data_IF_740456511898
#
_entry.id   IF_740456511898
#
_cell.length_a   1.000
_cell.length_b   1.000
_cell.length_c   1.000
_cell.angle_alpha   90.00
_cell.angle_beta   90.00
_cell.angle_gamma   90.00
#
_symmetry.space_group_name_H-M   'P 1'
#
loop_
_entity.id
_entity.type
_entity.pdbx_description
1 polymer ?
#
# COMPACT_ATOMS: atom_id res chain seq x y z
N UNK A 1 -2.65 11.99 -10.53
CA UNK A 1 -1.70 11.02 -9.66
C UNK A 1 -0.06 11.39 -9.13
N UNK A 2 0.12 11.62 -8.03
CA UNK A 2 1.86 11.51 -8.16
C UNK A 2 1.99 11.01 -7.34
N UNK A 3 2.06 9.42 -8.58
CA UNK A 3 2.98 7.91 -7.86
C UNK A 3 2.82 7.45 -9.02
N UNK A 4 4.12 6.69 -9.38
CA UNK A 4 4.52 5.86 -10.49
C UNK A 4 4.20 4.25 -10.05
N UNK A 5 3.50 3.21 -10.50
CA UNK A 5 3.90 1.69 -10.22
C UNK A 5 5.03 0.83 -11.38
N UNK A 6 4.94 0.15 -10.47
CA UNK A 6 6.02 -0.74 -11.39
C UNK A 6 5.80 -1.25 -11.99
N UNK A 7 6.29 -2.08 -12.99
CA UNK A 7 5.21 -3.09 -13.46
C UNK A 7 5.33 -4.52 -12.44
N UNK A 8 6.29 -4.72 -11.98
CA UNK A 8 5.60 -5.39 -10.60
C UNK A 8 4.84 -5.36 -9.63
N UNK A 9 4.37 -4.00 -8.99
CA UNK A 9 3.20 -3.37 -8.10
C UNK A 9 2.17 -3.28 -9.13
N UNK A 10 2.07 -3.64 -10.60
CA UNK A 10 0.78 -3.68 -11.49
C UNK A 10 0.50 -5.07 -11.27
N UNK A 11 1.42 -5.68 -11.94
CA UNK A 11 0.56 -7.25 -11.64
C UNK A 11 0.56 -7.78 -10.01
N UNK A 12 0.87 -7.29 -9.16
CA UNK A 12 0.88 -7.81 -7.89
C UNK A 12 -0.73 -7.10 -7.46
N UNK A 13 -0.95 -5.67 -7.89
CA UNK A 13 -2.22 -5.34 -7.61
C UNK A 13 -3.49 -6.06 -8.15
N UNK A 14 -3.04 -6.37 -9.36
CA UNK A 14 -4.43 -7.07 -10.18
C UNK A 14 -4.39 -8.50 -9.92
N UNK A 15 -3.46 -8.82 -9.71
CA UNK A 15 -3.51 -10.25 -9.01
C UNK A 15 -4.66 -9.98 -7.85
N UNK A 16 -3.50 -9.46 -6.67
CA UNK A 16 -4.29 -9.84 -5.64
C UNK A 16 -5.55 -8.83 -5.50
N UNK A 17 -6.02 -8.25 -6.74
CA UNK A 17 -7.32 -7.54 -6.79
C UNK A 17 -7.92 -6.50 -5.92
N UNK A 18 -6.39 -5.52 -5.77
CA UNK A 18 -6.39 -4.14 -5.23
C UNK A 18 -6.87 -3.53 -6.43
N UNK A 19 -8.18 -2.48 -6.53
CA UNK A 19 -8.43 -1.34 -7.08
C UNK A 19 -7.45 -0.47 -6.67
N UNK A 20 -7.36 0.56 -8.02
CA UNK A 20 -6.57 1.56 -8.31
C UNK A 20 -6.96 2.63 -6.88
N UNK A 21 -8.31 2.58 -6.99
CA UNK A 21 -8.92 4.12 -5.77
C UNK A 21 -8.27 3.50 -4.73
N UNK A 22 -8.13 2.44 -4.22
CA UNK A 22 -7.42 2.06 -3.23
C UNK A 22 -6.09 2.19 -2.78
N UNK A 23 -5.45 2.08 -4.21
CA UNK A 23 -4.07 2.77 -3.96
C UNK A 23 -4.00 3.97 -4.18
N UNK A 24 -4.56 4.98 -5.02
CA UNK A 24 -4.64 6.43 -4.53
C UNK A 24 -5.03 6.69 -3.12
N UNK A 25 -5.91 6.28 -2.88
CA UNK A 25 -6.76 6.51 -1.04
C UNK A 25 -5.46 6.37 -0.33
N UNK A 26 -4.45 5.25 -0.59
CA UNK A 26 -3.39 4.83 1.04
C UNK A 26 -2.68 5.76 0.63
N UNK A 27 -2.16 6.27 -0.86
CA UNK A 27 -1.02 7.28 -0.82
C UNK A 27 -1.13 8.65 -0.63
N UNK A 28 -2.61 8.71 -0.50
CA UNK A 28 -2.65 10.52 -0.71
C UNK A 28 -2.89 10.10 1.40
N UNK A 29 -3.67 9.77 2.30
CA UNK A 29 -4.17 9.79 3.20
C UNK A 29 -3.54 8.03 3.73
N UNK A 30 -2.18 7.59 3.93
CA UNK A 30 -2.25 6.48 4.83
C UNK A 30 -2.38 6.71 6.16
N UNK A 31 -3.37 6.16 6.86
CA UNK A 31 -3.73 5.94 8.33
C UNK A 31 -2.09 5.54 8.98
N UNK A 32 -1.02 4.60 8.42
CA UNK A 32 0.12 4.61 9.03
C UNK A 32 1.10 4.13 8.01
N UNK A 33 2.44 5.28 8.32
CA UNK A 33 3.64 5.30 7.34
C UNK A 33 4.69 4.21 8.63
N UNK A 34 4.80 3.28 8.26
CA UNK A 34 5.73 2.22 8.50
C UNK A 34 7.28 2.32 8.02
N UNK A 35 8.45 1.88 8.91
CA UNK A 35 9.85 1.91 7.81
C UNK A 35 9.80 0.19 6.81
N UNK A 36 10.36 0.43 5.66
CA UNK A 36 10.44 -0.74 5.27
C UNK A 36 11.68 -1.30 5.20
N UNK A 37 12.46 -2.16 4.22
CA UNK A 37 13.65 -3.04 4.02
C UNK A 37 14.02 -1.72 2.82
N UNK A 38 15.59 -1.63 2.63
CA UNK A 38 16.36 -0.75 1.99
C UNK A 38 15.86 0.69 1.56
N UNK A 39 15.53 1.39 3.15
CA UNK A 39 15.42 2.36 2.91
C UNK A 39 13.90 2.74 2.19
N UNK A 40 12.72 2.03 1.80
CA UNK A 40 11.60 1.97 1.42
C UNK A 40 10.79 2.48 2.82
N UNK A 41 9.57 2.50 2.13
CA UNK A 41 8.54 3.25 3.27
C UNK A 41 7.33 2.34 3.27
N UNK A 42 6.13 1.54 4.14
CA UNK A 42 5.42 1.28 3.81
C UNK A 42 4.20 1.87 4.62
N UNK A 43 3.17 2.42 3.48
CA UNK A 43 1.95 3.04 3.19
C UNK A 43 1.01 1.98 3.83
N UNK A 44 0.51 2.34 4.75
CA UNK A 44 -0.88 1.12 4.80
C UNK A 44 -1.74 1.94 5.60
N UNK A 45 -3.34 1.42 5.11
CA UNK A 45 -4.83 1.80 5.15
C UNK A 45 -5.21 0.77 5.63
N UNK A 46 -6.55 0.59 6.54
CA UNK A 46 -7.47 -0.28 6.56
C UNK A 46 -8.65 0.21 5.65
N UNK A 47 -9.21 -0.97 4.44
CA UNK A 47 -10.26 -0.84 3.58
C UNK A 47 -11.38 -2.04 3.74
N UNK A 48 -12.84 -1.12 4.34
CA UNK A 48 -13.78 -2.24 4.34
C UNK A 48 -14.69 -2.29 3.18
N UNK A 49 -15.06 -3.72 2.66
CA UNK A 49 -15.95 -4.14 1.41
C UNK A 49 -16.25 -5.26 1.87
N UNK A 50 -17.59 -5.44 0.96
CA UNK A 50 -18.63 -6.88 1.16
C UNK A 50 -18.62 -7.19 2.89
N UNK A 51 -18.16 -6.19 3.77
CA UNK A 51 -18.72 -6.39 5.27
C UNK A 51 -17.33 -7.05 5.83
N UNK A 52 -16.19 -6.55 5.50
CA UNK A 52 -14.62 -7.37 5.82
C UNK A 52 -13.71 -6.49 5.68
N UNK A 53 -12.83 -6.36 6.65
CA UNK A 53 -11.90 -4.71 6.30
C UNK A 53 -10.67 -5.77 6.47
N UNK A 54 -9.91 -5.16 5.22
CA UNK A 54 -8.35 -5.42 4.78
C UNK A 54 -7.79 -4.43 4.97
N UNK A 55 -6.60 -5.26 4.77
CA UNK A 55 -5.46 -4.02 5.52
C UNK A 55 -4.59 -3.74 3.83
N UNK A 56 -4.36 -2.76 3.40
CA UNK A 56 -3.69 -2.20 2.28
C UNK A 56 -2.50 -1.88 2.55
N UNK A 57 -1.49 -2.13 1.56
CA UNK A 57 0.50 -2.46 1.90
C UNK A 57 0.85 -1.90 0.26
N UNK A 58 1.48 -0.52 0.85
CA UNK A 58 1.89 -0.10 -0.52
C UNK A 58 3.65 -0.08 -0.08
N UNK A 59 4.65 -0.68 -0.89
CA UNK A 59 5.71 -0.59 -0.59
C UNK A 59 6.10 0.70 -1.35
N UNK A 60 7.07 1.52 -0.89
CA UNK A 60 7.37 2.72 -1.43
C UNK A 60 8.70 3.20 -1.37
N UNK A 61 9.15 4.08 -2.62
CA UNK A 61 10.46 4.14 -2.75
C UNK A 61 10.42 5.62 -2.55
N UNK A 62 10.74 6.83 -1.73
CA UNK A 62 9.80 7.92 -1.41
C UNK A 62 11.07 9.24 -2.09
N UNK A 63 11.95 8.42 -2.90
CA UNK A 63 13.07 9.51 -2.72
C UNK A 63 12.67 9.97 -4.32
N UNK A 64 12.22 9.04 -5.14
CA UNK A 64 12.30 9.74 -6.50
C UNK A 64 10.89 10.66 -6.91
N UNK A 65 10.59 11.53 -7.77
CA UNK A 65 10.03 12.35 -8.26
C UNK A 65 9.39 12.20 -9.44
N UNK A 66 8.16 11.34 -9.78
CA UNK A 66 7.27 11.24 -8.11
C UNK A 66 7.51 10.30 -7.61
N UNK A 67 6.76 9.59 -6.41
CA UNK A 67 7.69 8.72 -5.91
C UNK A 67 6.66 7.26 -6.38
N UNK A 68 7.83 6.20 -6.12
CA UNK A 68 7.83 4.75 -7.39
C UNK A 68 7.04 3.59 -6.10
N UNK A 69 6.12 3.20 -6.11
CA UNK A 69 4.83 2.27 -5.43
C UNK A 69 5.95 0.60 -5.93
N UNK A 70 6.86 0.20 -5.66
CA UNK A 70 7.58 -1.12 -5.73
C UNK A 70 6.89 -2.32 -5.61
N UNK A 71 5.81 -2.70 -5.01
CA UNK A 71 5.15 -3.52 -4.28
C UNK A 71 3.86 -3.34 -3.59
N UNK A 72 2.39 -3.80 -4.16
CA UNK A 72 1.40 -3.47 -3.28
C UNK A 72 0.56 -5.25 -3.01
N UNK A 73 0.18 -5.33 -1.83
CA UNK A 73 -0.39 -6.45 -1.27
C UNK A 73 -1.52 -6.19 -0.25
N UNK A 74 -2.35 -6.93 0.19
CA UNK A 74 -3.46 -6.56 1.12
C UNK A 74 -3.46 -8.48 2.02
N UNK A 75 -4.12 -8.09 3.26
CA UNK A 75 -3.94 -9.06 3.93
C UNK A 75 -5.50 -8.84 5.17
N UNK A 76 -5.92 -9.83 5.66
CA UNK A 76 -7.05 -9.62 6.69
C UNK A 76 -6.34 -9.69 7.82
N UNK A 77 -4.98 -9.99 7.67
CA UNK A 77 -4.13 -10.30 8.93
C UNK A 77 -3.64 -9.07 9.87
N UNK A 78 -5.16 -7.60 10.05
CA UNK A 78 -4.59 -6.73 10.27
C UNK A 78 -3.36 -6.32 11.37
N UNK A 79 -3.68 -7.41 12.82
CA UNK A 79 -2.95 -7.39 13.61
C UNK A 79 -1.45 -7.51 13.33
N UNK A 80 -1.35 -8.19 12.58
CA UNK A 80 0.21 -8.63 12.06
C UNK A 80 0.90 -7.60 11.79
N UNK A 81 0.55 -7.03 11.19
CA UNK A 81 1.02 -5.77 10.42
C UNK A 81 0.44 -4.40 11.29
N UNK A 82 -0.42 -3.91 11.76
CA UNK A 82 -0.92 -3.11 12.31
C UNK A 82 0.45 -2.30 13.57
N UNK A 83 0.93 -0.98 13.11
CA UNK A 83 1.99 -0.48 14.27
C UNK A 83 1.06 -0.47 15.42
N UNK A 84 1.61 -0.51 16.69
CA UNK A 84 1.07 0.26 18.40
C UNK A 84 1.97 1.33 18.20
N UNK A 85 1.44 2.24 19.11
CA UNK A 85 1.91 3.57 18.71
C UNK A 85 1.68 3.58 20.63
#
# INVERSE_FOLDING_TARGET
MDFVLTDHAKEEARRRQIPLEWIESTMAHPEQMTPGTNRRKVLQSRIVTDGKTYLVRLVVEDWHQPPVIVTAYRTSKIDKYWGKT
#
